data_IF_066012883159
#
_entry.id   IF_066012883159
#
_cell.length_a   1.000
_cell.length_b   1.000
_cell.length_c   1.000
_cell.angle_alpha   90.00
_cell.angle_beta   90.00
_cell.angle_gamma   90.00
#
_symmetry.space_group_name_H-M   'P 1'
#
loop_
_entity.id
_entity.type
_entity.pdbx_description
1 polymer ?
#
# COMPACT_ATOMS: atom_id res chain seq x y z
N UNK A 1 -35.99 17.72 3.41
CA UNK A 1 -34.74 17.01 3.85
C UNK A 1 -33.54 17.75 3.18
N UNK A 2 -32.28 17.98 3.47
CA UNK A 2 -31.26 18.88 3.17
C UNK A 2 -30.56 18.67 1.97
N UNK A 3 -30.04 19.05 1.52
CA UNK A 3 -29.35 18.88 -0.54
C UNK A 3 -28.03 17.71 0.37
N UNK A 4 -27.98 16.75 0.19
CA UNK A 4 -26.56 15.66 -0.06
C UNK A 4 -25.67 16.68 -0.34
N UNK A 5 -24.69 17.44 0.24
CA UNK A 5 -23.22 17.75 -0.58
C UNK A 5 -22.47 16.59 -0.47
N UNK A 6 -21.75 16.02 -1.46
CA UNK A 6 -20.42 15.78 -1.36
C UNK A 6 -19.11 16.61 -1.29
N UNK A 7 -18.63 15.93 -0.41
CA UNK A 7 -17.31 16.69 0.13
C UNK A 7 -16.21 16.41 -0.88
N UNK A 8 -15.33 17.19 -1.05
CA UNK A 8 -13.95 16.50 -2.18
C UNK A 8 -13.52 15.16 -1.59
N UNK A 9 -13.25 14.59 -0.54
CA UNK A 9 -12.47 13.81 -0.10
C UNK A 9 -13.92 12.23 -0.02
N UNK A 10 -15.15 12.49 -0.45
CA UNK A 10 -16.37 11.31 -0.59
C UNK A 10 -15.99 10.95 -2.30
N UNK A 11 -16.01 12.51 -2.94
CA UNK A 11 -15.35 11.74 -4.35
C UNK A 11 -13.89 11.00 -4.66
N UNK A 12 -13.02 11.11 -4.14
CA UNK A 12 -11.47 10.94 -3.97
C UNK A 12 -11.60 9.42 -3.65
N UNK A 13 -12.03 9.00 -2.21
CA UNK A 13 -12.89 8.17 -1.54
C UNK A 13 -13.28 7.20 -2.60
N UNK A 14 -14.07 7.48 -3.16
CA UNK A 14 -15.16 6.68 -3.83
C UNK A 14 -14.64 5.99 -5.68
N UNK A 15 -13.73 7.09 -5.81
CA UNK A 15 -12.84 7.13 -7.17
C UNK A 15 -11.83 6.17 -6.79
N UNK A 16 -10.88 6.12 -5.70
CA UNK A 16 -10.46 5.16 -5.46
C UNK A 16 -10.77 3.49 -5.22
N UNK A 17 -11.56 3.37 -4.24
CA UNK A 17 -12.57 2.39 -4.39
C UNK A 17 -13.04 1.70 -5.99
N UNK A 18 -13.78 2.69 -7.19
CA UNK A 18 -13.58 2.33 -8.21
C UNK A 18 -12.38 1.52 -8.93
N UNK A 19 -11.68 2.47 -8.68
CA UNK A 19 -10.23 1.77 -9.59
C UNK A 19 -9.66 0.89 -9.09
N UNK A 20 -9.85 0.73 -7.89
CA UNK A 20 -9.44 -0.58 -7.24
C UNK A 20 -9.82 -1.60 -7.76
N UNK A 21 -10.84 -2.01 -7.53
CA UNK A 21 -11.92 -2.50 -8.01
C UNK A 21 -12.35 -3.58 -9.07
N UNK A 22 -12.64 -2.33 -10.09
CA UNK A 22 -13.05 -2.24 -11.75
C UNK A 22 -12.39 -1.44 -12.35
N UNK A 23 -11.14 -0.90 -12.44
CA UNK A 23 -10.37 -0.32 -13.22
C UNK A 23 -10.97 1.10 -13.66
N UNK A 24 -9.62 1.73 -14.57
CA UNK A 24 -10.21 2.72 -15.09
C UNK A 24 -11.49 3.29 -15.75
N UNK A 25 -11.88 2.38 -16.36
CA UNK A 25 -13.35 2.55 -17.02
C UNK A 25 -14.43 2.36 -16.29
N UNK A 26 -14.33 2.35 -14.87
CA UNK A 26 -15.61 2.82 -13.86
C UNK A 26 -15.53 4.26 -13.26
N UNK A 27 -14.13 4.91 -13.57
CA UNK A 27 -14.75 6.56 -13.23
C UNK A 27 -15.84 7.34 -13.81
N UNK A 28 -16.73 7.23 -13.84
CA UNK A 28 -17.85 7.71 -14.72
C UNK A 28 -18.10 8.69 -13.58
N UNK A 29 -18.10 9.37 -14.22
CA UNK A 29 -18.71 10.96 -13.56
C UNK A 29 -20.48 11.18 -12.93
N UNK A 30 -21.04 10.58 -14.16
CA UNK A 30 -22.45 10.44 -13.92
C UNK A 30 -23.05 9.01 -12.90
N UNK A 31 -22.10 8.25 -12.67
CA UNK A 31 -22.38 7.10 -12.06
C UNK A 31 -21.83 7.06 -10.41
N UNK A 32 -20.71 7.97 -10.28
CA UNK A 32 -20.00 8.35 -9.18
C UNK A 32 -21.23 9.17 -8.34
N UNK A 33 -22.28 10.13 -9.20
CA UNK A 33 -22.72 11.37 -8.83
C UNK A 33 -23.70 10.68 -7.98
N UNK A 34 -24.16 9.66 -8.90
CA UNK A 34 -25.42 8.88 -8.26
C UNK A 34 -25.33 7.69 -7.30
N UNK A 35 -24.35 7.36 -6.93
CA UNK A 35 -23.60 6.68 -5.72
C UNK A 35 -23.05 7.38 -4.59
N UNK A 36 -23.13 8.81 -4.80
CA UNK A 36 -22.86 9.55 -3.80
C UNK A 36 -24.18 10.51 -3.51
N UNK A 37 -25.06 9.97 -4.25
CA UNK A 37 -26.77 10.75 -4.30
C UNK A 37 -26.24 12.19 -4.11
N UNK A 38 -25.94 12.94 -5.45
CA UNK A 38 -25.32 13.94 -5.30
C UNK A 38 -26.06 14.40 -6.85
N UNK A 39 -25.74 15.31 -7.85
CA UNK A 39 -25.77 15.84 -8.75
C UNK A 39 -24.09 15.94 -9.16
N UNK A 40 -24.53 15.52 -10.95
CA UNK A 40 -23.26 15.16 -11.90
C UNK A 40 -22.43 16.81 -11.65
N UNK A 41 -23.31 17.67 -11.51
CA UNK A 41 -22.77 19.12 -11.25
C UNK A 41 -22.00 19.36 -10.10
N UNK A 42 -22.02 18.85 -8.77
CA UNK A 42 -21.55 19.07 -7.59
C UNK A 42 -20.09 18.49 -7.78
N UNK A 43 -19.24 17.82 -8.69
CA UNK A 43 -18.47 17.05 -9.15
C UNK A 43 -17.14 18.50 -9.71
N UNK A 44 -18.16 19.41 -10.73
CA UNK A 44 -17.21 20.47 -11.35
C UNK A 44 -17.28 21.34 -10.47
N UNK A 45 -17.85 21.58 -9.09
CA UNK A 45 -17.11 22.35 -7.89
C UNK A 45 -15.85 22.20 -7.37
N UNK A 46 -15.59 20.79 -7.44
CA UNK A 46 -14.15 19.97 -6.64
C UNK A 46 -13.64 19.94 -7.43
N UNK A 47 -13.53 19.15 -9.05
CA UNK A 47 -12.83 18.89 -10.27
C UNK A 47 -13.35 19.69 -11.45
N UNK A 48 -12.09 20.64 -11.84
CA UNK A 48 -12.40 21.19 -13.16
C UNK A 48 -12.39 20.33 -14.34
N UNK A 49 -11.80 19.79 -14.06
CA UNK A 49 -11.60 18.63 -15.68
C UNK A 49 -11.56 17.05 -15.02
N UNK A 50 -11.95 16.03 -15.69
CA UNK A 50 -11.62 14.74 -15.91
C UNK A 50 -9.83 14.11 -15.41
N UNK A 51 -8.89 15.26 -16.25
CA UNK A 51 -7.70 15.33 -15.68
C UNK A 51 -7.00 15.41 -14.69
N UNK A 52 -7.83 16.43 -13.97
CA UNK A 52 -7.28 17.04 -12.83
C UNK A 52 -7.80 16.19 -11.15
N UNK A 53 -9.35 15.32 -11.39
CA UNK A 53 -9.67 14.76 -10.77
C UNK A 53 -8.60 13.40 -10.87
N UNK A 54 -7.90 12.85 -12.22
CA UNK A 54 -7.36 11.43 -11.52
C UNK A 54 -5.70 11.64 -10.78
N UNK A 55 -5.25 13.19 -11.51
CA UNK A 55 -3.97 14.07 -10.76
C UNK A 55 -4.51 13.86 -8.93
N UNK A 56 -5.54 14.43 -8.67
CA UNK A 56 -6.00 14.22 -6.90
C UNK A 56 -6.29 12.93 -6.74
N UNK A 57 -6.59 12.16 -7.15
CA UNK A 57 -6.93 11.36 -6.87
C UNK A 57 -5.72 10.24 -7.00
N UNK A 58 -4.65 10.22 -7.58
CA UNK A 58 -3.34 9.65 -7.63
C UNK A 58 -2.37 10.74 -6.26
N UNK A 59 -2.58 11.81 -5.88
CA UNK A 59 -1.97 12.49 -5.14
C UNK A 59 -3.05 12.01 -3.84
N UNK A 60 -3.82 11.78 -3.58
CA UNK A 60 -4.78 10.89 -2.44
C UNK A 60 -4.39 9.16 -2.45
N UNK A 61 -4.11 8.77 -3.61
CA UNK A 61 -4.11 6.90 -3.54
C UNK A 61 -1.87 7.33 -2.65
N UNK A 62 -1.39 8.27 -3.28
CA UNK A 62 0.41 8.24 -2.28
C UNK A 62 -0.32 8.36 -1.07
N UNK A 63 -0.83 9.50 -0.71
CA UNK A 63 -1.62 10.05 0.78
C UNK A 63 -1.58 8.65 1.70
N UNK A 64 -2.78 8.13 1.43
CA UNK A 64 -3.17 6.98 2.13
C UNK A 64 -2.74 5.51 1.96
N UNK A 65 -1.87 5.44 0.74
CA UNK A 65 -1.34 4.15 0.46
C UNK A 65 0.06 3.76 0.32
N UNK A 66 0.86 5.11 0.84
CA UNK A 66 2.59 5.43 0.98
C UNK A 66 2.27 5.96 1.87
N UNK A 67 2.32 6.91 2.41
CA UNK A 67 2.13 8.00 3.68
C UNK A 67 1.63 7.69 4.47
N UNK A 68 0.72 7.38 4.49
CA UNK A 68 0.41 6.84 5.88
C UNK A 68 0.86 5.92 6.78
N UNK A 69 1.43 4.77 5.82
CA UNK A 69 1.59 3.57 6.61
C UNK A 69 3.21 3.68 6.97
N UNK A 70 4.11 4.50 6.31
CA UNK A 70 5.58 4.80 6.51
C UNK A 70 5.50 5.70 7.98
N UNK A 71 4.45 6.68 7.77
CA UNK A 71 4.47 7.90 9.26
C UNK A 71 3.84 7.01 10.48
N UNK A 72 2.62 5.96 9.98
CA UNK A 72 1.94 4.74 10.96
C UNK A 72 3.32 4.35 11.63
N UNK A 73 4.43 3.92 10.73
CA UNK A 73 5.28 2.88 11.17
C UNK A 73 6.38 3.28 12.39
N UNK A 74 6.45 4.56 12.15
CA UNK A 74 7.86 5.73 12.50
C UNK A 74 7.74 5.97 14.36
N UNK A 75 6.07 5.21 14.41
CA UNK A 75 5.81 5.39 15.98
C UNK A 75 6.57 4.47 16.77
N UNK A 76 6.85 3.31 16.14
CA UNK A 76 7.73 1.80 16.65
C UNK A 76 9.68 2.69 16.83
N UNK A 77 10.33 2.32 18.01
CA UNK A 77 11.65 2.61 17.46
C UNK A 77 12.67 1.66 16.83
N UNK A 78 12.68 1.16 17.16
CA UNK A 78 13.80 -0.10 16.14
C UNK A 78 12.96 -0.57 15.18
N UNK A 79 14.18 -0.27 13.70
CA UNK A 79 13.75 -0.47 12.44
C UNK A 79 12.81 -2.26 12.17
N UNK A 80 13.09 -2.94 13.16
CA UNK A 80 12.74 -4.59 12.93
C UNK A 80 11.03 -4.27 13.43
N UNK A 81 10.76 -3.39 14.67
CA UNK A 81 9.21 -3.50 14.61
C UNK A 81 8.74 -2.86 13.87
N UNK A 82 9.37 -1.34 12.91
CA UNK A 82 8.70 -0.37 12.03
C UNK A 82 8.36 -1.46 10.75
N UNK A 83 9.21 -2.32 10.38
CA UNK A 83 8.93 -3.15 9.54
C UNK A 83 8.16 -4.00 9.63
N UNK A 84 7.94 -5.22 10.96
CA UNK A 84 6.59 -5.79 11.17
C UNK A 84 5.53 -4.87 11.37
N UNK A 85 5.94 -4.07 11.89
CA UNK A 85 3.85 -3.44 12.00
C UNK A 85 3.70 -2.67 10.59
N UNK A 86 4.49 -2.16 9.84
CA UNK A 86 4.49 -1.72 8.28
C UNK A 86 3.88 -2.67 7.22
N UNK A 87 4.48 -3.79 7.75
CA UNK A 87 3.82 -5.10 6.69
C UNK A 87 2.72 -5.70 7.04
N UNK A 88 2.14 -5.74 8.40
CA UNK A 88 1.40 -6.33 8.98
C UNK A 88 0.14 -4.77 8.66
N UNK A 89 0.38 -3.83 8.92
CA UNK A 89 -0.86 -2.87 8.51
C UNK A 89 -0.80 -2.68 6.83
N UNK A 90 -0.04 -3.14 6.08
CA UNK A 90 0.11 -3.21 4.30
C UNK A 90 -0.34 -4.32 4.21
N UNK A 91 -0.65 -5.77 4.46
CA UNK A 91 -1.37 -6.92 4.16
C UNK A 91 -2.75 -6.73 4.92
N UNK A 92 -2.93 -6.36 5.76
CA UNK A 92 -4.34 -6.58 6.03
C UNK A 92 -4.92 -5.47 5.92
N UNK A 93 -4.77 -4.08 5.83
CA UNK A 93 -5.62 -2.95 5.27
C UNK A 93 -5.13 -2.27 4.26
N UNK A 94 -3.88 -2.68 3.60
CA UNK A 94 -3.31 -1.47 2.24
C UNK A 94 -3.74 -2.90 0.97
N UNK A 95 -3.52 -3.93 0.69
CA UNK A 95 -3.32 -4.66 -0.05
C UNK A 95 -5.12 -4.17 -1.29
N UNK A 96 -5.97 -3.91 -0.11
CA UNK A 96 -7.38 -3.50 -0.84
C UNK A 96 -7.21 -2.65 -1.65
N UNK A 97 -7.00 -1.46 -1.07
CA UNK A 97 -6.99 -0.16 -1.49
C UNK A 97 -5.46 0.63 -2.00
N UNK A 98 -4.76 -0.11 -2.38
CA UNK A 98 -3.08 0.02 -2.45
C UNK A 98 -2.89 -0.55 -3.92
N UNK A 99 -3.81 -1.13 -4.80
CA UNK A 99 -3.41 -1.66 -5.99
C UNK A 99 -2.70 -0.73 -6.91
N UNK A 100 -1.56 -1.10 -7.28
CA UNK A 100 -0.52 0.21 -8.34
C UNK A 100 -1.01 -0.47 -9.65
N UNK A 101 -1.70 -1.29 -9.64
CA UNK A 101 -1.85 -2.08 -10.72
C UNK A 101 -2.93 -0.95 -12.14
N UNK A 102 -3.83 -0.85 -11.20
CA UNK A 102 -4.99 -0.24 -11.77
C UNK A 102 -4.33 1.33 -12.31
N UNK A 103 -3.46 1.84 -11.53
CA UNK A 103 -2.47 3.03 -11.43
C UNK A 103 -1.63 3.01 -13.00
N UNK A 104 -0.51 1.70 -13.03
CA UNK A 104 0.13 1.63 -14.37
C UNK A 104 -1.00 1.70 -15.54
N UNK A 105 -2.22 1.33 -15.50
CA UNK A 105 -3.23 1.54 -16.47
C UNK A 105 -3.27 2.81 -16.96
N UNK A 106 -3.78 3.84 -15.90
CA UNK A 106 -4.22 5.04 -15.80
C UNK A 106 -2.67 5.64 -16.51
N UNK A 107 -1.42 5.56 -16.06
CA UNK A 107 -0.12 6.00 -16.66
C UNK A 107 -0.15 5.33 -18.28
N UNK A 108 -0.35 4.39 -18.83
CA UNK A 108 -0.64 4.20 -20.06
C UNK A 108 -0.95 5.41 -21.11
N UNK A 109 -1.47 6.28 -20.22
CA UNK A 109 -2.52 7.36 -21.10
C UNK A 109 -1.89 8.97 -20.31
N UNK A 110 -1.66 8.69 -19.59
CA UNK A 110 -1.28 9.68 -18.54
C UNK A 110 0.48 10.51 -17.95
N UNK A 111 1.44 10.48 -18.48
CA UNK A 111 2.77 10.64 -17.99
C UNK A 111 3.31 11.11 -16.86
N UNK A 112 2.39 12.38 -16.06
CA UNK A 112 2.52 12.75 -14.94
C UNK A 112 1.95 11.63 -14.25
N UNK A 113 1.22 10.86 -14.29
CA UNK A 113 0.39 9.94 -13.29
C UNK A 113 1.62 8.95 -13.58
N UNK A 114 2.20 8.27 -15.11
CA UNK A 114 3.26 7.20 -14.49
C UNK A 114 5.02 7.80 -13.90
N UNK A 115 4.89 9.12 -13.75
CA UNK A 115 6.28 9.41 -12.54
C UNK A 115 5.40 9.14 -11.34
N UNK A 116 4.18 9.62 -10.92
CA UNK A 116 3.46 9.19 -9.24
C UNK A 116 4.13 8.22 -9.66
N UNK A 117 3.41 6.97 -10.07
CA UNK A 117 3.43 5.76 -9.84
C UNK A 117 4.79 5.50 -9.56
N UNK A 118 6.14 5.65 -10.79
CA UNK A 118 7.25 5.43 -10.45
C UNK A 118 7.77 5.95 -8.62
N UNK A 119 7.23 6.99 -8.33
CA UNK A 119 7.82 7.57 -7.77
C UNK A 119 7.82 7.11 -5.99
N UNK A 120 6.40 6.37 -6.36
CA UNK A 120 5.80 5.67 -5.30
C UNK A 120 6.38 4.41 -5.06
N UNK A 121 6.82 3.69 -5.95
CA UNK A 121 7.74 2.44 -6.04
C UNK A 121 9.03 2.31 -5.43
N UNK A 122 10.26 3.52 -6.05
CA UNK A 122 11.08 4.10 -5.36
C UNK A 122 11.38 4.49 -3.62
N UNK A 123 9.50 4.69 -3.79
CA UNK A 123 9.78 5.61 -2.13
C UNK A 123 9.71 4.30 -0.92
N UNK A 124 8.48 3.54 -1.65
CA UNK A 124 8.94 2.08 -1.23
C UNK A 124 9.71 1.29 -0.67
N UNK A 125 10.57 0.95 -2.10
CA UNK A 125 11.86 -0.23 -1.96
C UNK A 125 12.53 0.62 -0.95
N UNK A 126 12.69 1.94 -1.06
CA UNK A 126 13.71 2.71 -0.32
C UNK A 126 13.67 2.62 0.78
N UNK A 127 12.07 3.29 1.64
CA UNK A 127 11.88 2.66 2.87
C UNK A 127 12.34 1.46 3.24
N UNK A 128 11.65 0.63 2.59
CA UNK A 128 12.46 -0.70 3.54
C UNK A 128 13.23 -1.37 3.02
N UNK A 129 14.31 -0.47 2.22
CA UNK A 129 15.77 -0.84 2.12
C UNK A 129 16.25 -0.01 3.50
N UNK A 130 15.76 1.41 4.03
CA UNK A 130 16.36 1.76 5.38
C UNK A 130 15.88 0.97 6.44
N UNK A 131 14.91 0.08 6.80
CA UNK A 131 14.15 -0.51 7.70
C UNK A 131 15.32 -1.81 7.70
N UNK A 132 16.15 -2.44 6.60
CA UNK A 132 17.01 -3.07 6.72
C UNK A 132 18.81 -2.97 6.94
N UNK A 133 18.85 -1.88 6.92
CA UNK A 133 20.13 -1.17 7.00
C UNK A 133 20.91 -1.52 8.83
N UNK A 134 20.32 -1.77 9.24
CA UNK A 134 21.12 -1.96 10.42
C UNK A 134 21.91 -4.17 10.52
N UNK A 135 20.59 -4.45 9.82
CA UNK A 135 20.70 -6.04 9.57
C UNK A 135 21.74 -6.23 8.26
N UNK A 136 21.48 -5.50 7.34
CA UNK A 136 22.41 -6.19 5.70
C UNK A 136 23.28 -4.36 5.27
N UNK A 137 24.34 -4.74 4.23
CA UNK A 137 24.54 -3.77 3.44
C UNK A 137 23.77 -3.09 2.96
N UNK A 138 24.20 -2.00 2.28
CA UNK A 138 23.12 -1.23 1.28
C UNK A 138 22.83 -1.94 -0.04
N UNK A 139 23.65 -3.15 -0.89
CA UNK A 139 23.26 -3.80 -1.44
C UNK A 139 22.29 -4.94 -1.64
N UNK A 140 22.74 -5.70 -0.15
CA UNK A 140 21.94 -6.71 0.43
C UNK A 140 20.18 -6.35 0.80
N UNK A 141 20.58 -4.77 1.75
CA UNK A 141 19.45 -4.45 2.12
C UNK A 141 18.35 -4.12 1.02
N UNK A 142 18.95 -3.35 -0.12
CA UNK A 142 18.25 -3.14 -1.54
C UNK A 142 17.43 -4.53 -2.05
N UNK A 143 18.32 -5.56 -2.81
CA UNK A 143 17.95 -6.86 -3.05
C UNK A 143 16.89 -6.90 -2.45
N UNK A 144 16.76 -7.29 -0.92
CA UNK A 144 15.66 -7.83 0.10
C UNK A 144 14.55 -7.08 0.34
N UNK A 145 14.85 -5.34 -0.26
CA UNK A 145 13.57 -4.81 -0.35
C UNK A 145 13.05 -4.97 -1.58
N UNK A 146 13.39 -5.05 -2.61
CA UNK A 146 12.64 -4.99 -3.62
C UNK A 146 12.42 -6.70 -3.86
N UNK A 147 12.84 -7.64 -3.25
CA UNK A 147 12.10 -9.37 -3.35
C UNK A 147 11.14 -9.05 -2.03
N UNK A 148 11.04 -8.39 -1.32
CA UNK A 148 9.73 -8.31 -0.33
C UNK A 148 8.66 -7.62 -0.75
N UNK A 149 8.92 -6.35 -1.66
CA UNK A 149 8.01 -5.46 -2.34
C UNK A 149 7.49 -6.64 -3.82
N UNK A 150 8.13 -7.27 -4.41
CA UNK A 150 7.89 -8.13 -5.51
C UNK A 150 6.54 -9.34 -4.43
N UNK A 151 7.18 -9.73 -3.49
CA UNK A 151 6.13 -10.63 -3.00
C UNK A 151 5.04 -9.95 -2.27
N UNK A 152 4.91 -8.84 -1.82
CA UNK A 152 3.38 -8.08 -1.47
C UNK A 152 2.67 -7.65 -2.77
N UNK A 153 3.29 -7.43 -3.81
CA UNK A 153 2.90 -7.29 -5.19
C UNK A 153 1.91 -8.39 -5.89
N UNK A 154 2.64 -9.09 -5.79
CA UNK A 154 2.25 -10.98 -6.29
C UNK A 154 1.14 -11.76 -5.57
N UNK A 155 1.25 -11.31 -4.05
CA UNK A 155 0.40 -11.46 -2.79
C UNK A 155 -1.00 -10.67 -2.97
N UNK A 156 -0.60 -8.75 -3.13
CA UNK A 156 -1.62 -8.54 -2.99
C UNK A 156 -2.73 -8.83 -4.36
N UNK A 157 -2.26 -9.09 -5.48
CA UNK A 157 -2.91 -8.89 -6.82
C UNK A 157 -3.72 -10.80 -6.45
N UNK A 158 -2.75 -11.51 -5.87
CA UNK A 158 -3.70 -12.73 -5.60
C UNK A 158 -4.42 -12.87 -4.44
N UNK A 159 -4.58 -12.13 -3.79
CA UNK A 159 -5.59 -11.73 -2.59
C UNK A 159 -6.58 -10.60 -2.67
N UNK A 160 -7.06 -10.65 -3.80
CA UNK A 160 -7.86 -9.14 -4.05
C UNK A 160 -9.15 -9.37 -3.75
N UNK A 161 -9.70 -8.34 -2.95
CA UNK A 161 -11.06 -8.38 -1.92
C UNK A 161 -10.90 -9.69 -1.06
N UNK A 162 -9.88 -10.09 -0.87
CA UNK A 162 -9.97 -11.01 0.54
C UNK A 162 -9.11 -10.25 1.31
N UNK A 163 -9.80 -9.84 3.07
CA UNK A 163 -9.06 -9.70 4.16
C UNK A 163 -8.77 -11.04 4.93
N UNK A 164 -7.44 -10.38 5.28
CA UNK A 164 -6.54 -11.59 6.42
C UNK A 164 -6.69 -10.97 7.54
N UNK A 165 -6.57 -11.23 8.68
CA UNK A 165 -7.11 -11.75 10.14
C UNK A 165 -4.96 -11.09 10.73
N UNK A 166 -5.20 -10.46 11.92
CA UNK A 166 -3.35 -10.52 12.63
C UNK A 166 -2.74 -12.14 11.99
N UNK A 167 -3.73 -13.36 13.00
CA UNK A 167 -3.10 -14.40 13.00
C UNK A 167 -2.78 -14.81 11.70
N UNK A 168 -3.39 -14.70 10.07
CA UNK A 168 -2.86 -14.96 9.06
C UNK A 168 -1.83 -14.52 8.73
N UNK A 169 -1.69 -13.18 9.21
CA UNK A 169 -0.20 -12.30 8.90
C UNK A 169 0.81 -12.63 9.53
N UNK A 170 0.63 -12.58 11.04
CA UNK A 170 1.80 -13.51 11.15
C UNK A 170 2.31 -15.07 11.19
N UNK A 171 1.53 -15.67 10.60
CA UNK A 171 2.51 -16.83 9.57
C UNK A 171 2.49 -16.59 8.65
N UNK A 172 2.19 -15.91 7.73
CA UNK A 172 3.01 -15.32 6.92
C UNK A 172 4.14 -14.61 7.18
N UNK A 173 3.98 -13.46 7.86
CA UNK A 173 5.42 -12.82 8.89
C UNK A 173 6.31 -13.72 8.86
N UNK A 174 6.24 -15.03 9.92
CA UNK A 174 6.85 -16.09 10.59
C UNK A 174 7.60 -16.95 8.94
N UNK A 175 6.58 -17.34 7.99
CA UNK A 175 7.04 -18.33 7.74
C UNK A 175 7.58 -17.77 6.18
N UNK A 176 7.44 -16.35 5.72
CA UNK A 176 8.15 -16.07 4.56
C UNK A 176 8.54 -14.43 4.86
N UNK A 177 8.17 -13.85 5.17
CA UNK A 177 8.76 -12.29 5.59
C UNK A 177 10.13 -12.35 6.18
N UNK A 178 9.87 -12.86 7.18
CA UNK A 178 10.92 -13.13 8.37
C UNK A 178 12.36 -13.39 7.85
N UNK A 179 12.44 -15.03 7.09
CA UNK A 179 13.17 -15.41 6.30
C UNK A 179 13.89 -14.62 5.21
N UNK A 180 12.83 -13.55 4.99
CA UNK A 180 13.84 -12.76 3.78
C UNK A 180 14.46 -11.15 4.18
N UNK A 181 13.91 -11.31 5.71
CA UNK A 181 14.66 -9.79 5.96
C UNK A 181 15.02 -9.64 7.22
N UNK A 182 15.91 -11.14 7.60
CA UNK A 182 16.63 -11.28 8.65
C UNK A 182 17.70 -12.11 8.28
N UNK A 183 19.12 -12.63 8.91
CA UNK A 183 20.13 -13.38 8.52
C UNK A 183 19.96 -14.46 9.29
N UNK A 184 20.27 -15.29 8.79
CA UNK A 184 20.31 -16.87 8.92
C UNK A 184 20.78 -17.27 10.69
N UNK A 185 21.63 -16.16 10.97
CA UNK A 185 22.35 -16.96 12.51
C UNK A 185 21.22 -16.84 13.18
N UNK A 186 20.60 -15.98 13.47
CA UNK A 186 19.71 -15.78 14.54
C UNK A 186 18.90 -17.12 15.00
N UNK A 187 18.63 -17.94 14.04
CA UNK A 187 17.82 -19.14 13.99
C UNK A 187 18.45 -20.00 14.64
N UNK A 188 19.86 -20.10 14.39
CA UNK A 188 20.96 -21.65 15.42
C UNK A 188 20.98 -20.98 16.88
N UNK A 189 21.44 -19.70 17.04
CA UNK A 189 21.42 -19.17 18.71
C UNK A 189 20.13 -20.01 19.27
N UNK A 190 18.66 -19.58 18.90
CA UNK A 190 17.23 -19.43 19.69
C UNK A 190 17.52 -20.68 19.65
N UNK A 191 17.63 -22.16 18.65
CA UNK A 191 17.70 -23.77 18.72
C UNK A 191 18.58 -23.60 20.01
N UNK A 192 19.55 -23.18 19.94
CA UNK A 192 20.61 -23.82 20.87
C UNK A 192 19.73 -23.43 22.22
N UNK A 193 19.21 -22.17 22.38
CA UNK A 193 19.12 -21.37 23.81
C UNK A 193 17.91 -22.57 24.15
N UNK A 194 17.10 -23.17 23.62
CA UNK A 194 15.76 -23.77 23.90
C UNK A 194 16.24 -25.32 23.81
N UNK A 195 17.25 -26.11 23.55
CA UNK A 195 17.83 -27.08 24.32
C UNK A 195 18.30 -26.93 25.20
N UNK A 196 19.33 -26.25 25.34
CA UNK A 196 19.64 -26.03 26.45
C UNK A 196 18.84 -25.03 28.33
N UNK A 197 17.79 -25.43 28.21
CA UNK A 197 16.26 -25.35 29.07
C UNK A 197 15.82 -26.06 29.64
N UNK A 198 15.82 -27.46 28.58
CA UNK A 198 15.41 -29.00 28.92
C UNK A 198 16.26 -30.16 29.58
N UNK A 199 17.52 -29.17 30.65
CA UNK A 199 18.42 -29.87 31.53
C UNK A 199 18.14 -29.50 32.86
#
# INVERSE_FOLDING_TARGET
MPKKIATRDDWLNLGLDLLNKKGKSALVVEKMAKSLGVSKTSYYWHFKTRNNFLLELADYWVKVGTSYYIEASKKYKNHREKLFHLTKDVFIQGHTMNSIRSWRDVSKENSTIGNIVKNVETQRIQYIQLLLASEFDSNEALNRADMLYHYFLGWSERHRGIAINESEFNKIWRDIIEPMVRKKEDHQQLAKKNLDTEV
#
